data_IF_848636272405
#
_entry.id   IF_848636272405
#
_cell.length_a   1.000
_cell.length_b   1.000
_cell.length_c   1.000
_cell.angle_alpha   90.00
_cell.angle_beta   90.00
_cell.angle_gamma   90.00
#
_symmetry.space_group_name_H-M   'P 1'
#
loop_
_entity.id
_entity.type
_entity.pdbx_description
1 polymer ?
#
# COMPACT_ATOMS: atom_id res chain seq x y z
N UNK A 1 10.45 -11.44 16.16
CA UNK A 1 11.10 -10.53 15.37
C UNK A 1 11.18 -8.90 15.25
N UNK A 2 11.85 -8.38 15.30
CA UNK A 2 12.11 -6.68 14.49
C UNK A 2 11.99 -6.49 13.43
N UNK A 3 11.08 -5.14 13.01
CA UNK A 3 11.09 -5.18 11.40
C UNK A 3 12.15 -4.49 11.14
N UNK A 4 13.09 -5.01 9.73
CA UNK A 4 14.19 -4.25 9.83
C UNK A 4 14.34 -2.54 9.94
N UNK A 5 15.16 -2.20 10.03
CA UNK A 5 15.32 -0.88 10.33
C UNK A 5 14.95 -0.11 8.65
N UNK A 6 14.33 0.89 8.97
CA UNK A 6 14.16 1.84 7.65
C UNK A 6 15.19 2.19 6.29
N UNK A 7 15.38 1.78 5.62
CA UNK A 7 16.54 2.33 4.78
C UNK A 7 16.91 4.11 4.22
N UNK A 8 18.25 3.86 4.04
CA UNK A 8 18.79 5.27 4.34
C UNK A 8 17.58 6.38 3.13
N UNK A 9 16.97 7.28 3.32
CA UNK A 9 16.67 7.71 2.52
C UNK A 9 15.30 7.97 2.60
N UNK A 10 14.41 6.70 3.77
CA UNK A 10 13.28 6.90 4.16
C UNK A 10 12.34 7.61 5.22
N UNK A 11 11.55 7.15 5.47
CA UNK A 11 10.65 8.13 4.28
C UNK A 11 10.75 9.47 3.87
N UNK A 12 10.24 9.14 2.37
CA UNK A 12 10.71 10.60 1.37
C UNK A 12 9.53 11.24 0.60
N UNK A 13 9.37 12.15 0.92
CA UNK A 13 8.37 13.00 0.17
C UNK A 13 9.14 13.78 -1.23
N UNK A 14 8.38 13.44 -1.94
CA UNK A 14 8.49 13.99 -3.61
C UNK A 14 7.11 14.16 -3.80
N UNK A 15 6.95 15.83 -5.20
CA UNK A 15 6.54 15.78 -5.99
C UNK A 15 6.03 14.88 -6.93
N UNK A 16 5.07 15.01 -7.22
CA UNK A 16 4.14 14.44 -8.62
C UNK A 16 3.72 15.23 -9.29
N UNK A 17 4.18 15.64 -10.18
CA UNK A 17 3.69 16.51 -11.21
C UNK A 17 3.49 18.24 -10.61
N UNK A 18 2.12 19.20 -10.81
CA UNK A 18 1.92 19.97 -10.31
C UNK A 18 0.93 20.60 -9.31
N UNK A 19 -0.05 19.48 -8.92
CA UNK A 19 -0.58 19.34 -8.00
C UNK A 19 -0.68 18.20 -7.20
N UNK A 20 0.21 17.45 -6.97
CA UNK A 20 0.97 16.15 -6.39
C UNK A 20 1.53 15.69 -5.57
N UNK A 21 1.65 15.30 -4.50
CA UNK A 21 2.82 15.00 -3.57
C UNK A 21 2.95 12.74 -3.37
N UNK A 22 4.09 12.54 -3.26
CA UNK A 22 4.08 10.74 -3.18
C UNK A 22 5.04 10.68 -1.93
N UNK A 23 4.55 10.05 -1.40
CA UNK A 23 5.02 9.51 0.60
C UNK A 23 5.38 8.15 0.16
N UNK A 24 7.03 7.82 0.08
CA UNK A 24 7.24 6.52 0.09
C UNK A 24 7.70 6.80 1.27
N UNK A 25 7.58 5.03 1.61
CA UNK A 25 8.52 4.53 2.92
C UNK A 25 9.64 3.31 2.17
N UNK A 26 9.93 3.10 1.43
CA UNK A 26 10.91 2.42 0.70
C UNK A 26 11.00 2.37 -0.48
N UNK A 27 12.13 2.11 -1.48
CA UNK A 27 12.45 1.63 -3.10
C UNK A 27 11.99 0.88 -3.64
N UNK A 28 11.69 -0.76 -2.34
CA UNK A 28 11.29 -1.55 -3.38
C UNK A 28 10.17 -2.73 -2.04
N UNK A 29 9.25 -3.24 -2.55
CA UNK A 29 7.86 -3.95 -1.93
C UNK A 29 8.65 -4.57 -0.82
N UNK A 30 8.49 -3.92 0.51
CA UNK A 30 8.22 -5.05 1.95
C UNK A 30 7.09 -4.95 2.78
N UNK A 31 6.57 -6.06 3.39
CA UNK A 31 5.86 -6.04 4.15
C UNK A 31 5.73 -4.61 5.02
N UNK A 32 6.95 -4.45 5.67
CA UNK A 32 6.73 -3.01 6.46
C UNK A 32 6.31 -1.74 6.29
N UNK A 33 7.07 -1.19 5.13
CA UNK A 33 6.93 0.03 4.04
C UNK A 33 5.27 -0.51 3.79
N UNK A 34 4.87 -1.43 3.17
CA UNK A 34 3.32 -1.37 2.88
C UNK A 34 2.51 -0.90 4.07
N UNK A 35 2.58 -1.66 5.44
CA UNK A 35 1.68 -1.23 6.41
C UNK A 35 2.32 0.17 7.31
N UNK A 36 3.58 0.71 6.68
CA UNK A 36 3.94 2.40 7.07
C UNK A 36 2.43 3.18 5.90
N UNK A 37 2.71 2.71 5.20
CA UNK A 37 2.12 3.39 3.78
C UNK A 37 0.58 3.38 4.11
N UNK A 38 -0.22 2.22 4.12
CA UNK A 38 -1.36 2.59 4.67
C UNK A 38 -1.55 2.82 5.99
N UNK A 39 -1.17 2.59 7.20
CA UNK A 39 -0.80 3.34 8.23
C UNK A 39 -1.63 5.00 8.64
N UNK A 40 -0.55 5.34 7.77
CA UNK A 40 0.05 7.00 6.79
C UNK A 40 -0.82 7.30 6.49
N UNK A 41 -1.38 6.84 5.26
CA UNK A 41 -2.76 7.36 4.60
C UNK A 41 -3.97 7.60 5.76
N UNK A 42 -4.29 6.30 6.17
CA UNK A 42 -5.11 6.49 7.37
C UNK A 42 -5.22 7.39 8.09
N UNK A 43 -4.12 7.98 8.71
CA UNK A 43 -3.62 9.16 9.51
C UNK A 43 -4.24 10.61 8.94
N UNK A 44 -3.63 10.29 7.39
CA UNK A 44 -4.00 11.74 6.84
C UNK A 44 -5.08 11.78 6.44
N UNK A 45 -6.02 10.82 6.02
CA UNK A 45 -7.33 10.78 5.82
C UNK A 45 -8.25 11.43 7.25
N UNK A 46 -7.52 10.88 8.38
CA UNK A 46 -7.97 11.21 9.78
C UNK A 46 -7.89 13.04 10.21
N UNK A 47 -6.58 13.21 9.74
CA UNK A 47 -6.16 14.66 9.40
C UNK A 47 -6.99 15.59 8.61
N UNK A 48 -7.49 14.80 7.44
CA UNK A 48 -8.44 15.88 6.69
C UNK A 48 -7.61 17.07 6.36
N UNK A 49 -6.21 17.16 5.57
CA UNK A 49 -5.76 18.38 5.85
C UNK A 49 -6.52 19.28 4.41
N UNK A 50 -7.33 20.41 5.07
CA UNK A 50 -7.51 21.66 4.12
C UNK A 50 -6.64 21.59 3.14
N UNK A 51 -7.81 21.41 1.67
CA UNK A 51 -7.26 21.87 0.22
C UNK A 51 -6.14 20.61 -0.28
N UNK A 52 -6.40 19.51 0.43
CA UNK A 52 -6.07 18.05 -0.29
C UNK A 52 -7.29 17.20 -0.36
N UNK A 53 -7.20 17.00 -1.81
CA UNK A 53 -8.71 16.34 -2.87
C UNK A 53 -8.87 15.07 -2.58
N UNK A 54 -7.47 14.15 -2.46
CA UNK A 54 -7.81 12.95 -3.31
C UNK A 54 -6.29 12.02 -2.16
N UNK A 55 -6.42 10.48 -1.46
CA UNK A 55 -5.27 10.32 -0.76
C UNK A 55 -5.49 8.64 -2.00
N UNK A 56 -4.30 8.11 -2.22
CA UNK A 56 -4.12 6.89 -2.49
C UNK A 56 -2.95 5.95 -2.17
N UNK A 57 -3.26 4.71 -2.16
CA UNK A 57 -2.51 4.05 -1.46
C UNK A 57 -1.74 3.33 -2.98
N UNK A 58 -0.59 2.58 -2.85
CA UNK A 58 0.04 2.40 -3.54
C UNK A 58 1.31 1.12 -2.87
N UNK A 59 1.68 0.18 -3.21
CA UNK A 59 2.21 -0.69 -2.18
C UNK A 59 3.86 -0.38 -1.30
N UNK A 60 4.14 0.62 -1.42
CA UNK A 60 5.09 1.80 -0.25
C UNK A 60 4.82 3.00 -0.47
N UNK A 61 4.07 3.15 -0.71
CA UNK A 61 4.02 4.80 -0.99
C UNK A 61 2.15 5.53 -0.91
N UNK A 62 2.32 6.66 -0.55
CA UNK A 62 0.78 7.21 -0.61
C UNK A 62 1.31 8.46 -1.18
N UNK A 63 0.21 8.38 -2.67
CA UNK A 63 0.01 9.61 -3.48
C UNK A 63 -0.96 10.25 -2.94
N UNK A 64 -1.19 11.72 -2.97
CA UNK A 64 -1.75 12.81 -2.12
C UNK A 64 -2.18 14.16 -4.19
N UNK A 65 -3.62 14.08 -3.84
CA UNK A 65 -3.61 15.98 -4.95
C UNK A 65 -4.32 16.62 -3.88
N UNK A 66 -3.58 17.77 -4.23
CA UNK A 66 -4.33 19.23 -3.95
C UNK A 66 -4.59 20.23 -4.80
N UNK A 67 -5.35 20.92 -4.34
CA UNK A 67 -5.45 22.64 -4.58
C UNK A 67 -4.87 23.50 -4.46
N UNK A 68 -3.99 23.57 -5.80
CA UNK A 68 -2.60 24.46 -5.41
C UNK A 68 -2.88 25.88 -5.04
N UNK A 69 -4.36 26.82 -6.11
CA UNK A 69 -4.68 27.54 -5.53
C UNK A 69 -5.29 27.49 -4.09
N UNK A 70 -5.37 26.99 -3.23
CA UNK A 70 -5.93 27.14 -1.89
C UNK A 70 -4.92 26.26 -1.06
N UNK A 71 -3.56 25.22 -1.31
CA UNK A 71 -2.87 25.33 -0.11
C UNK A 71 -1.00 25.26 -1.05
N UNK A 72 -0.88 26.11 -0.77
CA UNK A 72 0.87 25.60 -1.30
C UNK A 72 1.74 24.29 -1.12
N UNK A 73 1.81 24.12 -1.97
CA UNK A 73 3.01 22.69 -1.68
C UNK A 73 3.87 22.59 -0.79
N UNK A 74 4.47 23.92 -0.90
CA UNK A 74 5.89 23.91 0.24
C UNK A 74 4.94 23.79 2.02
N UNK A 75 3.57 24.27 2.04
CA UNK A 75 2.67 24.12 3.35
C UNK A 75 2.72 22.89 3.46
N UNK A 76 1.91 21.91 2.67
CA UNK A 76 1.72 20.60 2.78
C UNK A 76 2.87 19.90 2.72
N UNK A 77 3.61 19.80 2.06
CA UNK A 77 5.61 19.49 2.52
C UNK A 77 5.40 19.61 3.87
N UNK A 78 6.03 20.90 4.43
CA UNK A 78 5.95 20.89 5.63
C UNK A 78 5.35 20.15 7.08
N UNK A 79 3.40 20.08 6.80
CA UNK A 79 2.22 19.59 7.37
C UNK A 79 2.56 17.48 7.26
N UNK A 80 3.44 17.48 5.72
CA UNK A 80 3.58 16.07 5.63
C UNK A 80 4.79 15.30 6.87
N UNK A 81 5.43 16.30 6.69
CA UNK A 81 6.78 15.90 7.71
C UNK A 81 7.26 15.98 8.95
N UNK A 82 5.96 17.01 9.42
CA UNK A 82 5.92 16.98 10.66
C UNK A 82 5.05 15.40 10.74
N UNK A 83 3.62 15.15 10.24
CA UNK A 83 2.88 13.66 10.30
C UNK A 83 3.99 12.77 10.30
N UNK A 84 4.97 12.97 9.29
CA UNK A 84 5.96 11.64 9.45
C UNK A 84 6.74 11.57 10.63
N UNK A 85 7.15 12.88 11.35
CA UNK A 85 7.77 12.79 12.25
C UNK A 85 7.01 12.44 13.68
N UNK A 86 5.48 12.79 13.63
CA UNK A 86 4.50 12.05 14.69
C UNK A 86 4.97 10.78 15.47
N UNK A 87 5.62 9.99 14.73
CA UNK A 87 5.46 8.51 15.00
C UNK A 87 6.15 7.65 14.39
N UNK A 88 6.66 6.21 14.92
CA UNK A 88 7.00 5.39 13.84
C UNK A 88 6.26 4.71 13.20
N UNK A 89 6.09 4.56 11.90
CA UNK A 89 5.21 3.87 10.76
C UNK A 89 5.05 2.77 10.68
N UNK A 90 6.85 2.30 10.59
CA UNK A 90 7.36 1.10 10.61
C UNK A 90 6.65 -0.13 11.55
N UNK A 91 6.30 0.66 12.64
CA UNK A 91 5.61 -0.32 13.71
C UNK A 91 4.31 0.17 13.92
N UNK A 92 3.70 1.04 13.45
CA UNK A 92 2.19 1.32 13.21
C UNK A 92 1.54 -0.03 12.82
N UNK A 93 0.37 0.07 13.56
CA UNK A 93 -0.64 -1.19 13.89
C UNK A 93 -1.17 -0.92 12.26
N UNK A 94 -2.14 -2.02 11.46
CA UNK A 94 -2.71 -1.38 10.63
C UNK A 94 -3.96 -1.18 10.43
N UNK A 95 -4.72 -0.24 10.00
CA UNK A 95 -6.10 0.67 10.08
C UNK A 95 -7.16 -0.59 10.38
N UNK A 96 -8.06 -0.25 11.31
CA UNK A 96 -9.00 -1.18 11.91
C UNK A 96 -10.38 -1.34 10.83
N UNK A 97 -11.03 -1.83 10.98
CA UNK A 97 -12.27 -2.39 10.12
C UNK A 97 -12.34 -3.17 8.38
N UNK A 98 -11.03 -3.84 8.89
CA UNK A 98 -10.54 -5.24 7.81
C UNK A 98 -11.61 -6.52 7.60
N UNK A 99 -12.04 -6.93 6.95
CA UNK A 99 -13.00 -7.95 6.59
C UNK A 99 -12.24 -9.32 6.38
N UNK A 100 -12.45 -10.33 6.70
CA UNK A 100 -11.76 -11.29 6.22
C UNK A 100 -13.15 -11.76 5.33
N UNK A 101 -12.81 -12.01 4.22
CA UNK A 101 -13.85 -12.15 3.14
C UNK A 101 -13.53 -13.90 2.28
N UNK A 102 -14.98 -14.80 1.99
CA UNK A 102 -14.61 -15.65 1.55
C UNK A 102 -15.06 -15.96 -0.42
N UNK A 103 -14.04 -15.79 -1.11
CA UNK A 103 -14.56 -15.58 -2.00
C UNK A 103 -14.27 -17.19 -2.69
N UNK A 104 -15.68 -17.53 -3.18
CA UNK A 104 -16.18 -18.56 -3.88
C UNK A 104 -15.32 -18.73 -5.46
N UNK A 105 -14.53 -19.60 -5.71
CA UNK A 105 -14.01 -19.68 -6.86
C UNK A 105 -13.89 -20.58 -7.60
N UNK A 106 -13.43 -20.33 -8.95
CA UNK A 106 -13.77 -21.85 -9.71
C UNK A 106 -12.67 -21.63 -10.61
N UNK A 107 -11.81 -22.98 -10.53
CA UNK A 107 -10.40 -23.35 -11.03
C UNK A 107 -10.56 -24.16 -12.14
N UNK A 108 -9.49 -24.11 -13.12
CA UNK A 108 -9.72 -25.29 -14.22
C UNK A 108 -10.93 -24.71 -15.03
N UNK A 109 -11.24 -26.08 -15.96
CA UNK A 109 -11.91 -25.75 -17.14
C UNK A 109 -11.85 -24.71 -17.91
N UNK A 110 -12.80 -24.76 -19.42
CA UNK A 110 -12.78 -23.83 -20.28
C UNK A 110 -13.24 -21.99 -19.91
N UNK A 111 -13.53 -22.00 -18.50
CA UNK A 111 -13.64 -20.91 -17.87
C UNK A 111 -12.03 -20.40 -16.98
N UNK A 112 -10.86 -21.27 -16.91
CA UNK A 112 -9.60 -21.15 -16.34
C UNK A 112 -9.00 -21.61 -17.29
N UNK A 113 -8.53 -21.70 -18.68
CA UNK A 113 -7.65 -22.60 -19.19
C UNK A 113 -6.06 -21.60 -19.62
N UNK A 114 -5.62 -21.02 -18.06
CA UNK A 114 -4.59 -20.55 -18.10
C UNK A 114 -3.84 -21.41 -17.05
N UNK A 115 -4.80 -22.13 -16.55
CA UNK A 115 -4.49 -22.76 -15.45
C UNK A 115 -3.40 -23.76 -15.31
N UNK A 116 -3.28 -24.50 -15.83
CA UNK A 116 -1.82 -25.37 -16.30
C UNK A 116 -0.71 -24.69 -16.83
N UNK A 117 -0.83 -23.96 -17.42
CA UNK A 117 0.43 -23.22 -17.99
C UNK A 117 0.68 -22.00 -16.71
N UNK A 118 -0.02 -22.10 -16.27
CA UNK A 118 0.48 -20.74 -15.05
C UNK A 118 1.23 -21.94 -13.49
N UNK A 119 0.49 -22.71 -13.35
CA UNK A 119 0.94 -23.67 -12.41
C UNK A 119 2.38 -24.12 -12.92
N UNK A 120 2.39 -25.29 -14.28
CA UNK A 120 3.74 -25.56 -15.21
C UNK A 120 4.72 -24.28 -14.69
N UNK A 121 4.52 -23.11 -15.29
CA UNK A 121 5.33 -21.83 -14.74
C UNK A 121 5.55 -21.54 -13.29
N UNK A 122 4.63 -22.04 -12.54
CA UNK A 122 5.51 -21.87 -11.21
C UNK A 122 5.76 -22.92 -10.63
N UNK A 123 6.35 -24.44 -11.04
CA UNK A 123 6.95 -25.74 -11.03
C UNK A 123 5.96 -26.02 -9.82
N UNK A 124 4.79 -26.25 -10.39
CA UNK A 124 3.37 -27.15 -9.59
C UNK A 124 2.51 -27.58 -10.57
N UNK A 125 2.30 -29.11 -9.73
CA UNK A 125 0.77 -29.08 -10.47
C UNK A 125 -0.26 -28.55 -10.13
N UNK A 126 -1.30 -28.42 -11.27
CA UNK A 126 -2.52 -27.89 -11.36
C UNK A 126 -3.29 -27.86 -9.91
N UNK A 127 -3.43 -29.03 -9.63
CA UNK A 127 -3.82 -29.94 -8.05
C UNK A 127 -3.60 -28.73 -6.90
N UNK A 128 -1.95 -29.07 -6.81
CA UNK A 128 -1.13 -28.28 -6.10
C UNK A 128 -1.23 -26.87 -5.79
N UNK A 129 -1.30 -25.87 -7.32
CA UNK A 129 -1.87 -24.78 -7.40
C UNK A 129 -3.18 -24.03 -7.01
N UNK A 130 -4.17 -24.90 -7.63
CA UNK A 130 -5.54 -24.95 -6.66
C UNK A 130 -5.67 -25.16 -5.11
N UNK A 131 -4.85 -25.93 -4.65
CA UNK A 131 -4.72 -26.45 -3.18
C UNK A 131 -4.10 -25.23 -2.13
N UNK A 132 -3.38 -24.58 -3.08
CA UNK A 132 -2.33 -23.40 -2.51
C UNK A 132 -3.06 -22.10 -3.03
N UNK A 133 -3.78 -21.88 -3.60
CA UNK A 133 -4.62 -20.60 -4.29
C UNK A 133 -5.66 -20.94 -2.89
N UNK A 134 -6.82 -21.81 -2.74
CA UNK A 134 -7.65 -21.84 -1.60
C UNK A 134 -6.94 -22.34 -0.33
N UNK A 135 -6.21 -22.46 0.16
CA UNK A 135 -5.50 -22.02 1.24
C UNK A 135 -5.17 -20.90 1.13
N UNK A 136 -4.57 -20.17 0.53
CA UNK A 136 -3.84 -19.00 0.77
C UNK A 136 -4.77 -17.54 1.50
N UNK A 137 -3.96 -17.33 3.05
CA UNK A 137 -4.88 -15.93 3.18
C UNK A 137 -4.10 -14.67 3.01
N UNK A 138 -4.72 -14.75 1.70
CA UNK A 138 -4.27 -12.87 0.99
C UNK A 138 -5.54 -11.40 1.67
N UNK A 139 -4.02 -10.82 1.44
CA UNK A 139 -4.75 -9.35 1.78
C UNK A 139 -4.37 -8.13 0.97
N UNK A 140 -5.36 -7.94 0.54
CA UNK A 140 -5.28 -6.10 -0.12
C UNK A 140 -4.46 -5.44 0.30
N UNK A 141 -3.39 -4.84 -0.60
CA UNK A 141 -2.15 -4.04 0.09
C UNK A 141 -2.94 -2.03 -0.25
N UNK A 142 -4.05 -2.22 -0.91
CA UNK A 142 -4.16 -0.84 -1.08
C UNK A 142 -5.42 -0.18 -0.23
#
# INVERSE_FOLDING_TARGET
MAPPPPEPGFPAIRTAGLNGMLVSFADSMSEPANRAALAFRAALNRAAPDGVEETASSLVSVFLRFDAARLKRADLRARLADLLASRDWYGAPLPPGRRLWRIPTIYGTDLAPQLDEAAAGAGLSAEQAIHDLGAARVRVLS
#
